data_IF_963921937957
#
_entry.id   IF_963921937957
#
_cell.length_a   1.000
_cell.length_b   1.000
_cell.length_c   1.000
_cell.angle_alpha   90.00
_cell.angle_beta   90.00
_cell.angle_gamma   90.00
#
_symmetry.space_group_name_H-M   'P 1'
#
loop_
_entity.id
_entity.type
_entity.pdbx_description
1 polymer ?
#
# COMPACT_ATOMS: atom_id res chain seq x y z
N UNK A 1 -13.19 -20.35 -18.50
CA UNK A 1 -12.97 -18.75 -17.23
C UNK A 1 -12.34 -18.89 -16.16
N UNK A 2 -11.53 -19.92 -16.38
CA UNK A 2 -11.47 -20.22 -14.69
C UNK A 2 -9.98 -19.18 -14.17
N UNK A 3 -9.36 -18.89 -15.07
CA UNK A 3 -8.46 -17.91 -14.55
C UNK A 3 -8.91 -16.31 -15.09
N UNK A 4 -9.90 -16.22 -15.41
CA UNK A 4 -10.51 -14.65 -15.67
C UNK A 4 -9.66 -13.88 -14.87
N UNK A 5 -10.07 -13.75 -13.85
CA UNK A 5 -9.72 -12.99 -12.64
C UNK A 5 -8.37 -12.82 -12.25
N UNK A 6 -7.71 -14.09 -12.48
CA UNK A 6 -6.29 -13.88 -11.99
C UNK A 6 -5.65 -13.53 -13.54
N UNK A 7 -5.84 -13.26 -14.71
CA UNK A 7 -5.28 -12.70 -15.89
C UNK A 7 -5.82 -11.39 -15.68
N UNK A 8 -6.71 -11.21 -15.51
CA UNK A 8 -6.72 -9.38 -14.95
C UNK A 8 -6.52 -9.09 -14.53
N UNK A 9 -6.11 -9.36 -12.69
CA UNK A 9 -5.02 -8.94 -11.73
C UNK A 9 -3.70 -8.92 -11.98
N UNK A 10 -2.84 -10.31 -12.60
CA UNK A 10 -1.76 -9.65 -13.38
C UNK A 10 -1.76 -8.88 -14.20
N UNK A 11 -2.33 -8.72 -15.35
CA UNK A 11 -2.43 -7.58 -16.26
C UNK A 11 -2.58 -6.25 -15.69
N UNK A 12 -3.09 -5.92 -14.93
CA UNK A 12 -3.74 -4.61 -14.05
C UNK A 12 -2.41 -4.22 -13.07
N UNK A 13 -1.51 -5.38 -12.11
CA UNK A 13 -0.19 -5.53 -12.01
C UNK A 13 0.73 -4.98 -12.71
N UNK A 14 1.17 -5.63 -14.19
CA UNK A 14 2.00 -5.24 -15.28
C UNK A 14 1.63 -3.88 -15.59
N UNK A 15 0.28 -3.65 -15.77
CA UNK A 15 -0.08 -2.07 -16.35
C UNK A 15 0.61 -0.91 -15.37
N UNK A 16 0.10 -1.25 -13.57
CA UNK A 16 0.35 -0.36 -13.19
C UNK A 16 2.15 -0.11 -12.48
N UNK A 17 3.14 -1.20 -12.41
CA UNK A 17 4.40 -1.28 -12.83
C UNK A 17 4.89 -1.07 -14.10
N UNK A 18 4.08 -0.74 -15.31
CA UNK A 18 4.61 -0.10 -16.26
C UNK A 18 4.70 1.57 -16.27
N UNK A 19 3.26 1.66 -15.35
CA UNK A 19 3.19 3.05 -15.65
C UNK A 19 4.30 3.63 -14.34
N UNK A 20 4.14 2.99 -13.71
CA UNK A 20 5.22 3.53 -12.42
C UNK A 20 6.49 3.39 -12.37
N UNK A 21 7.06 2.40 -13.64
CA UNK A 21 8.39 2.75 -14.37
C UNK A 21 8.80 3.73 -15.41
N UNK A 22 7.69 4.08 -16.40
CA UNK A 22 7.65 5.15 -17.29
C UNK A 22 7.58 6.72 -16.52
N UNK A 23 6.65 6.83 -15.08
CA UNK A 23 6.86 7.99 -14.24
C UNK A 23 8.00 8.72 -13.66
N UNK A 24 8.59 7.55 -13.33
CA UNK A 24 9.71 7.51 -12.88
C UNK A 24 11.08 7.85 -13.09
N UNK A 25 10.86 7.14 -14.19
CA UNK A 25 11.93 7.72 -15.64
C UNK A 25 11.57 9.20 -15.86
N UNK A 26 10.58 9.25 -15.82
CA UNK A 26 10.24 10.79 -16.27
C UNK A 26 11.13 11.57 -15.09
N UNK A 27 10.11 11.71 -13.85
CA UNK A 27 10.75 12.58 -12.54
C UNK A 27 12.22 12.18 -12.57
N UNK A 28 12.98 11.52 -12.74
CA UNK A 28 14.34 10.99 -12.66
C UNK A 28 15.05 12.20 -13.69
N UNK A 29 14.90 12.77 -15.00
CA UNK A 29 15.29 13.05 -15.79
C UNK A 29 15.15 14.99 -15.21
N UNK A 30 14.04 15.22 -14.43
CA UNK A 30 13.91 16.69 -14.50
C UNK A 30 14.46 17.02 -12.72
N UNK A 31 14.72 15.79 -12.11
CA UNK A 31 15.09 16.47 -10.26
C UNK A 31 16.70 16.69 -10.64
N UNK A 32 16.76 18.02 -9.53
CA UNK A 32 18.12 18.48 -8.86
C UNK A 32 18.99 17.58 -8.77
N UNK A 33 20.52 17.48 -8.30
CA UNK A 33 21.04 16.51 -8.01
C UNK A 33 20.56 17.26 -6.25
N UNK A 34 19.88 15.59 -5.95
CA UNK A 34 19.79 15.53 -4.39
C UNK A 34 18.33 15.81 -3.69
N UNK A 35 17.40 15.80 -5.02
CA UNK A 35 16.22 15.94 -5.11
C UNK A 35 15.18 14.24 -5.24
N UNK A 36 14.51 14.21 -3.71
CA UNK A 36 14.35 12.75 -3.97
C UNK A 36 12.79 13.04 -4.66
N UNK A 37 12.64 12.27 -5.50
CA UNK A 37 11.57 12.17 -6.63
C UNK A 37 10.12 11.98 -5.85
N UNK A 38 10.03 11.15 -4.93
CA UNK A 38 8.67 11.16 -4.25
C UNK A 38 9.28 10.95 -2.69
N UNK A 39 8.48 11.99 -2.04
CA UNK A 39 8.42 12.69 -0.70
C UNK A 39 7.55 12.08 0.16
N UNK A 40 6.87 12.10 1.42
CA UNK A 40 6.03 11.66 1.71
C UNK A 40 4.83 12.92 1.68
N UNK A 41 3.84 12.40 1.49
CA UNK A 41 2.71 13.59 1.17
C UNK A 41 2.08 14.81 1.79
N UNK A 42 3.07 14.17 3.37
CA UNK A 42 2.95 15.40 4.42
C UNK A 42 4.10 16.56 3.95
N UNK A 43 5.42 16.42 3.20
CA UNK A 43 6.31 16.87 2.70
C UNK A 43 6.10 17.84 2.14
N UNK A 44 5.28 17.86 1.05
CA UNK A 44 4.81 19.10 0.39
C UNK A 44 3.85 20.02 0.66
N UNK A 45 3.42 19.92 1.55
CA UNK A 45 1.81 20.39 2.46
C UNK A 45 2.61 21.58 3.12
N UNK A 46 3.92 20.63 3.94
CA UNK A 46 4.11 21.73 5.06
C UNK A 46 5.02 22.80 4.10
N UNK A 47 5.78 22.82 3.52
CA UNK A 47 6.88 23.37 2.63
C UNK A 47 5.63 24.96 2.38
N UNK A 48 4.23 24.69 2.09
CA UNK A 48 3.80 25.13 1.45
C UNK A 48 2.90 26.22 2.63
N UNK A 49 2.38 25.17 3.21
CA UNK A 49 1.80 26.21 4.62
C UNK A 49 2.58 27.18 5.39
N UNK A 50 3.90 26.74 5.70
CA UNK A 50 5.19 27.80 6.43
C UNK A 50 5.49 28.78 5.14
N UNK A 51 5.64 28.85 3.63
CA UNK A 51 5.28 29.75 3.25
C UNK A 51 4.85 30.91 3.59
N UNK A 52 3.61 30.56 3.98
CA UNK A 52 2.02 31.36 4.05
C UNK A 52 2.54 32.33 5.34
N UNK A 53 3.36 31.92 6.41
CA UNK A 53 4.27 32.36 7.56
C UNK A 53 3.35 31.98 8.83
N UNK A 54 2.58 30.57 8.33
CA UNK A 54 2.29 29.82 9.27
C UNK A 54 2.97 28.97 10.47
N UNK A 55 2.82 29.24 11.74
CA UNK A 55 4.11 29.07 12.64
C UNK A 55 3.12 27.64 13.31
N UNK A 56 3.52 25.87 13.60
CA UNK A 56 3.20 25.31 14.15
C UNK A 56 2.50 25.49 15.42
N UNK A 57 1.44 25.37 15.64
CA UNK A 57 0.91 24.89 17.20
C UNK A 57 1.02 23.60 17.62
N UNK A 58 1.58 22.70 17.63
CA UNK A 58 2.05 21.43 17.93
C UNK A 58 3.23 21.15 17.66
N UNK A 59 4.06 20.35 18.38
CA UNK A 59 5.25 19.54 17.80
C UNK A 59 4.82 18.11 18.24
N UNK A 60 5.54 17.57 17.41
CA UNK A 60 5.45 15.67 17.23
C UNK A 60 6.15 15.35 19.05
N UNK A 61 5.34 14.62 19.56
CA UNK A 61 6.16 14.61 20.96
C UNK A 61 6.96 12.91 20.84
N UNK A 62 7.26 12.51 19.80
CA UNK A 62 8.15 11.80 18.96
C UNK A 62 8.58 11.80 18.01
N UNK A 63 9.94 12.12 17.34
CA UNK A 63 9.96 11.71 16.06
C UNK A 63 11.10 11.11 15.95
N UNK A 64 11.24 9.67 14.69
CA UNK A 64 11.98 8.47 15.12
C UNK A 64 13.23 9.16 14.46
N UNK A 65 14.45 8.76 14.72
CA UNK A 65 16.00 9.47 14.81
C UNK A 65 16.19 9.11 13.20
N UNK A 66 15.40 8.13 12.42
CA UNK A 66 15.57 8.10 11.71
C UNK A 66 14.44 7.60 10.38
N UNK A 67 14.21 8.12 9.19
CA UNK A 67 13.36 7.80 8.12
C UNK A 67 13.39 5.98 7.56
N UNK A 68 13.95 5.34 8.46
CA UNK A 68 14.12 3.94 7.78
C UNK A 68 13.19 3.50 9.21
N UNK A 69 13.33 4.03 10.08
CA UNK A 69 12.36 3.65 11.37
C UNK A 69 11.06 3.56 11.37
N UNK A 70 10.39 4.62 10.46
CA UNK A 70 9.75 5.11 10.21
C UNK A 70 8.54 4.30 8.98
N UNK A 71 9.56 4.06 8.45
CA UNK A 71 9.17 3.29 7.22
C UNK A 71 9.04 1.36 7.64
N UNK A 72 10.07 1.46 8.91
CA UNK A 72 9.79 0.17 9.74
C UNK A 72 8.24 0.25 9.84
N UNK A 73 7.80 1.05 11.19
CA UNK A 73 6.73 1.08 11.43
C UNK A 73 5.46 0.97 10.32
N UNK A 74 5.88 2.11 9.45
CA UNK A 74 4.70 1.55 7.93
C UNK A 74 4.64 0.21 7.74
N UNK A 75 5.50 -0.43 7.42
CA UNK A 75 5.87 -2.00 6.67
C UNK A 75 5.36 -2.77 8.07
N UNK A 76 5.17 -2.75 9.13
CA UNK A 76 4.63 -3.46 10.14
C UNK A 76 3.20 -3.41 10.14
N UNK A 77 2.95 -2.52 9.88
CA UNK A 77 1.24 -1.92 10.33
C UNK A 77 0.60 -2.93 8.89
N UNK A 78 1.62 -2.43 7.40
CA UNK A 78 1.02 -3.02 6.33
C UNK A 78 0.99 -4.93 6.47
N UNK A 79 2.17 -4.86 6.77
CA UNK A 79 2.10 -6.43 7.15
C UNK A 79 0.79 -6.91 7.83
N UNK A 80 0.68 -6.52 9.23
CA UNK A 80 -0.08 -7.13 10.19
C UNK A 80 -1.69 -7.01 9.58
N UNK A 81 -1.97 -5.19 8.95
CA UNK A 81 -2.84 -5.14 7.81
C UNK A 81 -3.26 -6.51 6.76
N UNK A 82 -2.33 -6.52 5.94
CA UNK A 82 -2.02 -7.83 5.03
C UNK A 82 -3.13 -9.55 5.70
N UNK A 83 -2.62 -9.82 7.24
CA UNK A 83 -2.49 -10.66 8.07
C UNK A 83 -4.05 -10.67 7.85
N UNK A 84 -4.69 -9.90 8.72
CA UNK A 84 -6.22 -9.45 8.85
C UNK A 84 -7.21 -10.04 7.67
N UNK A 85 -6.90 -9.28 6.68
CA UNK A 85 -7.47 -9.24 5.60
C UNK A 85 -7.27 -10.57 4.58
N UNK A 86 -6.26 -11.19 4.96
CA UNK A 86 -6.09 -12.43 4.30
C UNK A 86 -6.58 -13.68 5.01
N UNK A 87 -6.74 -13.41 6.29
CA UNK A 87 -7.58 -14.41 7.16
C UNK A 87 -8.86 -14.42 7.27
N UNK A 88 -9.31 -12.77 7.03
CA UNK A 88 -10.59 -12.82 6.86
C UNK A 88 -11.21 -13.85 5.34
N UNK A 89 -10.92 -13.57 4.33
CA UNK A 89 -11.06 -14.12 2.78
C UNK A 89 -10.71 -15.48 3.36
N UNK A 90 -9.47 -15.91 3.73
CA UNK A 90 -9.58 -17.30 4.28
C UNK A 90 -10.27 -18.01 4.46
N UNK A 91 -11.09 -17.54 6.03
CA UNK A 91 -11.63 -18.03 6.57
C UNK A 91 -12.91 -18.18 6.14
N UNK A 92 -13.90 -16.76 5.44
CA UNK A 92 -14.88 -17.06 4.64
C UNK A 92 -14.92 -18.02 3.48
N UNK A 93 -13.93 -18.28 2.37
CA UNK A 93 -13.91 -19.35 1.65
C UNK A 93 -13.73 -20.87 2.14
N UNK A 94 -13.03 -21.12 3.26
CA UNK A 94 -13.10 -22.15 4.16
C UNK A 94 -14.59 -22.66 4.54
N UNK A 95 -15.20 -21.81 4.94
CA UNK A 95 -16.29 -21.88 5.64
C UNK A 95 -17.38 -22.21 4.38
N UNK A 96 -17.15 -21.64 3.46
CA UNK A 96 -18.01 -21.83 2.17
C UNK A 96 -18.02 -23.31 1.84
N UNK A 97 -16.55 -23.94 1.63
CA UNK A 97 -16.16 -25.23 1.25
C UNK A 97 -16.86 -26.23 2.36
N UNK A 98 -16.94 -25.56 3.44
CA UNK A 98 -17.54 -27.23 4.60
C UNK A 98 -18.63 -26.92 4.40
N UNK A 99 -19.68 -26.10 4.09
CA UNK A 99 -21.45 -26.45 3.75
C UNK A 99 -21.71 -26.72 2.68
N UNK A 100 -20.47 -26.76 1.75
CA UNK A 100 -20.50 -27.64 0.58
C UNK A 100 -20.56 -29.10 0.37
N UNK A 101 -19.12 -29.62 1.53
CA UNK A 101 -19.03 -30.68 1.77
C UNK A 101 -20.00 -31.27 2.14
N UNK A 102 -20.59 -30.61 3.38
CA UNK A 102 -21.72 -31.23 4.17
C UNK A 102 -22.77 -31.63 3.08
N UNK A 103 -23.38 -30.75 2.61
CA UNK A 103 -24.34 -30.84 1.98
C UNK A 103 -24.62 -32.07 0.49
N UNK A 104 -23.42 -32.21 0.12
CA UNK A 104 -22.77 -33.29 -0.74
C UNK A 104 -23.21 -34.42 -0.49
N UNK A 105 -22.76 -34.66 1.63
CA UNK A 105 -22.64 -35.65 1.79
C UNK A 105 -24.38 -36.19 2.56
N UNK A 106 -25.01 -35.17 2.54
CA UNK A 106 -26.31 -35.43 2.78
C UNK A 106 -27.41 -35.75 1.11
N UNK A 107 -26.53 -36.04 0.76
CA UNK A 107 -27.02 -36.27 -0.99
C UNK A 107 -26.93 -37.59 -1.28
N UNK A 108 -25.77 -38.64 -0.39
CA UNK A 108 -25.14 -39.55 -1.25
C UNK A 108 -25.87 -40.71 -0.03
#
# INVERSE_FOLDING_TARGET
>A
MKYTLEIIAIMAVVIFAGIFVVVNAHMAGTLAPGEVAWGGSDDGATKIIESTGYTPWFSPIYTPPSSEIETLFFCLQSAAGALVIGYFFGYYRGRQERKNIEQTKKQV
#
